data_IF_127281480826
#
_entry.id   IF_127281480826
#
_cell.length_a   1.000
_cell.length_b   1.000
_cell.length_c   1.000
_cell.angle_alpha   90.00
_cell.angle_beta   90.00
_cell.angle_gamma   90.00
#
_symmetry.space_group_name_H-M   'P 1'
#
loop_
_entity.id
_entity.type
_entity.pdbx_description
1 polymer ?
#
# COMPACT_ATOMS: atom_id res chain seq x y z
N UNK A 1 29.39 10.47 8.18
CA UNK A 1 28.33 11.17 9.26
C UNK A 1 26.83 9.92 9.09
N UNK A 2 27.16 8.93 10.53
CA UNK A 2 26.25 8.02 11.16
C UNK A 2 25.08 9.05 11.82
N UNK A 3 23.89 9.04 10.82
CA UNK A 3 22.93 9.50 11.84
C UNK A 3 22.54 8.99 12.68
N UNK A 4 22.44 10.24 14.50
CA UNK A 4 22.11 9.30 15.32
C UNK A 4 20.73 8.64 15.35
N UNK A 5 20.04 8.08 16.59
CA UNK A 5 18.85 7.76 16.42
C UNK A 5 18.22 8.91 17.26
N UNK A 6 18.22 9.91 18.06
CA UNK A 6 17.79 10.80 18.06
C UNK A 6 17.91 12.34 16.66
N UNK A 7 18.81 12.29 15.76
CA UNK A 7 18.32 12.52 14.05
C UNK A 7 17.19 11.66 13.54
N UNK A 8 17.11 10.25 13.75
CA UNK A 8 15.80 10.29 13.29
C UNK A 8 14.58 9.96 14.15
N UNK A 9 14.31 10.54 15.00
CA UNK A 9 12.75 10.81 15.92
C UNK A 9 12.82 12.13 15.69
N UNK A 10 13.31 13.16 14.95
CA UNK A 10 13.05 14.40 14.64
C UNK A 10 12.23 14.59 13.03
N UNK A 11 12.35 13.02 12.17
CA UNK A 11 11.73 13.20 10.79
C UNK A 11 9.97 12.65 11.17
N UNK A 12 9.84 12.07 12.23
CA UNK A 12 8.53 11.94 12.00
C UNK A 12 7.25 11.83 13.15
N UNK A 13 6.64 13.28 13.12
CA UNK A 13 5.99 13.16 13.53
C UNK A 13 4.92 12.38 13.61
N UNK A 14 5.24 11.48 14.48
CA UNK A 14 3.51 10.79 14.48
C UNK A 14 2.73 10.71 15.45
N UNK A 15 2.34 12.29 15.80
CA UNK A 15 1.94 12.52 17.06
C UNK A 15 0.18 12.01 16.73
N UNK A 16 0.15 11.59 15.89
CA UNK A 16 -1.59 11.63 16.04
C UNK A 16 -1.67 10.00 15.55
N UNK A 17 -0.92 9.09 15.42
CA UNK A 17 -1.18 7.52 15.20
C UNK A 17 -0.91 7.33 16.51
N UNK A 18 -2.53 6.19 16.75
CA UNK A 18 -1.53 5.48 17.78
C UNK A 18 -1.58 3.96 16.98
N UNK A 19 -0.99 3.23 18.14
CA UNK A 19 -0.27 1.60 17.52
C UNK A 19 -1.25 0.73 17.46
N UNK A 20 -3.14 0.95 17.95
CA UNK A 20 -3.79 0.13 17.27
C UNK A 20 -4.20 0.70 16.07
N UNK A 21 -4.27 1.70 15.75
CA UNK A 21 -4.79 1.88 14.13
C UNK A 21 -3.88 1.51 13.41
N UNK A 22 -2.32 1.79 14.06
CA UNK A 22 -1.42 1.21 12.44
C UNK A 22 -1.33 -0.30 12.74
N UNK A 23 -1.41 -1.24 13.58
CA UNK A 23 -1.75 -2.40 13.63
C UNK A 23 -3.06 -2.79 12.63
N UNK A 24 -3.83 -2.31 12.96
CA UNK A 24 -5.34 -2.62 12.55
C UNK A 24 -5.05 -2.34 10.72
N UNK A 25 -4.06 -1.09 10.01
CA UNK A 25 -3.81 -0.68 8.90
C UNK A 25 -3.40 -1.88 8.37
N UNK A 26 -1.73 -2.48 8.99
CA UNK A 26 -1.69 -3.30 8.76
C UNK A 26 -1.92 -4.79 8.13
N UNK A 27 -2.95 -5.56 8.87
CA UNK A 27 -3.32 -6.02 9.00
C UNK A 27 -4.82 -6.36 8.05
N UNK A 28 -5.41 -4.52 7.76
CA UNK A 28 -6.33 -4.83 6.37
C UNK A 28 -5.14 -4.84 5.18
N UNK A 29 -3.97 -4.39 4.73
CA UNK A 29 -3.26 -4.32 4.20
C UNK A 29 -2.43 -5.79 3.69
N UNK A 30 -2.27 -6.83 4.93
CA UNK A 30 -1.95 -8.18 4.51
C UNK A 30 -3.39 -8.99 3.86
N UNK A 31 -4.63 -8.30 4.05
CA UNK A 31 -5.67 -9.18 3.62
C UNK A 31 -5.94 -8.63 1.90
N UNK A 32 -5.62 -7.24 1.93
CA UNK A 32 -5.82 -6.78 0.05
C UNK A 32 -3.97 -7.26 -0.69
N UNK A 33 -3.16 -7.81 0.39
CA UNK A 33 -1.88 -8.51 -0.52
C UNK A 33 -2.57 -9.95 -0.62
N UNK A 34 -3.10 -10.51 0.23
CA UNK A 34 -3.83 -11.47 -0.26
C UNK A 34 -4.58 -11.90 -1.77
N UNK A 35 -5.58 -10.93 -1.58
CA UNK A 35 -6.30 -10.88 -2.65
C UNK A 35 -5.64 -10.46 -3.78
N UNK A 36 -4.40 -9.50 -4.19
CA UNK A 36 -3.06 -9.13 -4.97
C UNK A 36 -2.77 -10.41 -5.48
N UNK A 37 -2.24 -11.48 -4.48
CA UNK A 37 -1.75 -12.86 -4.37
C UNK A 37 -2.22 -13.45 -5.55
N UNK A 38 -3.71 -13.52 -5.06
CA UNK A 38 -4.91 -14.45 -5.87
C UNK A 38 -5.16 -14.36 -7.43
N UNK A 39 -4.85 -12.96 -7.58
CA UNK A 39 -4.64 -12.06 -8.98
C UNK A 39 -3.57 -12.40 -9.55
N UNK A 40 -2.68 -12.44 -8.80
CA UNK A 40 -1.89 -13.00 -9.92
C UNK A 40 -1.83 -14.86 -10.57
N UNK A 41 -2.28 -15.35 -9.25
CA UNK A 41 -2.57 -16.86 -9.71
C UNK A 41 -3.94 -16.96 -10.75
N UNK A 42 -4.94 -16.64 -10.42
CA UNK A 42 -5.53 -16.46 -11.98
C UNK A 42 -5.08 -16.27 -12.71
N UNK A 43 -3.95 -14.90 -13.14
CA UNK A 43 -3.72 -14.68 -14.32
C UNK A 43 -2.36 -15.61 -15.33
N UNK A 44 -1.72 -16.34 -13.86
CA UNK A 44 -1.13 -17.61 -13.97
C UNK A 44 -1.86 -18.89 -14.76
N UNK A 45 -2.82 -18.88 -14.23
CA UNK A 45 -3.83 -19.68 -14.70
C UNK A 45 -4.51 -19.84 -15.81
N UNK A 46 -4.76 -18.22 -16.10
CA UNK A 46 -5.03 -18.01 -17.68
C UNK A 46 -4.35 -18.51 -19.01
N UNK A 47 -3.05 -18.22 -18.92
CA UNK A 47 -2.32 -18.47 -19.18
C UNK A 47 -1.68 -19.87 -19.80
N UNK A 48 -2.30 -20.62 -18.91
CA UNK A 48 -2.32 -22.44 -19.42
C UNK A 48 -3.83 -22.78 -19.53
N UNK A 49 -4.92 -22.15 -19.70
CA UNK A 49 -6.00 -22.78 -20.05
C UNK A 49 -6.45 -22.41 -21.65
N UNK A 50 -7.01 -23.63 -22.03
CA UNK A 50 -7.30 -23.42 -23.75
C UNK A 50 -8.34 -22.31 -23.52
N UNK A 51 -8.24 -21.28 -24.42
CA UNK A 51 -9.19 -20.34 -24.90
C UNK A 51 -10.31 -21.02 -25.79
N UNK A 52 -11.72 -20.08 -25.56
CA UNK A 52 -13.15 -21.04 -25.32
C UNK A 52 -13.83 -21.94 -24.45
N UNK A 53 -12.60 -22.13 -23.69
CA UNK A 53 -13.35 -23.42 -22.80
C UNK A 53 -14.19 -23.06 -21.65
N UNK A 54 -14.87 -23.59 -21.11
CA UNK A 54 -15.93 -23.16 -19.86
C UNK A 54 -15.10 -23.17 -18.47
N UNK A 55 -13.35 -24.05 -18.61
CA UNK A 55 -12.78 -22.89 -17.59
C UNK A 55 -12.09 -22.24 -17.74
N UNK A 56 -11.86 -21.13 -18.40
CA UNK A 56 -11.74 -20.18 -19.20
C UNK A 56 -12.63 -19.20 -18.86
N UNK A 57 -13.51 -19.68 -19.66
CA UNK A 57 -14.67 -18.43 -18.70
C UNK A 57 -14.75 -18.20 -17.36
N UNK A 58 -15.32 -19.43 -16.96
CA UNK A 58 -14.96 -18.99 -15.32
C UNK A 58 -14.10 -18.61 -14.32
N UNK A 59 -12.68 -18.26 -14.88
CA UNK A 59 -12.12 -17.98 -14.95
C UNK A 59 -11.97 -16.54 -14.89
N UNK A 60 -11.96 -15.94 -16.33
CA UNK A 60 -12.20 -14.62 -16.46
C UNK A 60 -13.49 -13.97 -15.48
N UNK A 61 -14.47 -14.42 -15.55
CA UNK A 61 -15.86 -14.33 -14.41
C UNK A 61 -15.00 -13.84 -13.14
N UNK A 62 -14.24 -15.20 -12.29
CA UNK A 62 -13.61 -15.08 -11.06
C UNK A 62 -12.65 -14.19 -10.78
N UNK A 63 -12.15 -13.30 -12.10
CA UNK A 63 -11.00 -12.31 -12.06
C UNK A 63 -11.32 -10.93 -12.16
N UNK A 64 -12.71 -10.94 -12.79
CA UNK A 64 -13.94 -9.53 -12.98
C UNK A 64 -13.84 -9.27 -11.20
N UNK A 65 -15.04 -10.33 -10.81
CA UNK A 65 -15.14 -10.59 -9.57
C UNK A 65 -13.97 -10.43 -8.58
N UNK A 66 -12.55 -10.42 -8.31
CA UNK A 66 -12.00 -10.36 -7.49
C UNK A 66 -10.98 -9.11 -7.76
N UNK A 67 -11.03 -8.06 -9.05
CA UNK A 67 -10.89 -6.94 -9.50
C UNK A 67 -11.77 -6.23 -8.02
N UNK A 68 -12.83 -6.54 -8.37
CA UNK A 68 -14.22 -5.29 -7.61
C UNK A 68 -14.07 -5.64 -6.03
N UNK A 69 -13.43 -7.17 -5.81
CA UNK A 69 -12.98 -7.03 -4.10
C UNK A 69 -12.11 -6.27 -3.94
N UNK A 70 -10.98 -6.27 -4.73
CA UNK A 70 -9.60 -5.29 -4.59
C UNK A 70 -9.94 -3.77 -4.13
N UNK A 71 -10.37 -3.41 -5.50
CA UNK A 71 -11.22 -2.09 -5.31
C UNK A 71 -11.70 -1.73 -4.17
N UNK A 72 -13.08 -2.51 -4.35
CA UNK A 72 -13.77 -2.08 -2.61
C UNK A 72 -12.87 -2.21 -1.19
N UNK A 73 -12.22 -3.11 -0.98
CA UNK A 73 -10.94 -3.54 0.41
C UNK A 73 -10.30 -1.83 0.18
N UNK A 74 -9.35 -1.53 -1.44
CA UNK A 74 -8.40 -0.18 -1.28
C UNK A 74 -9.32 1.38 -0.91
N UNK A 75 -10.53 1.26 -1.67
CA UNK A 75 -11.37 1.88 -1.09
C UNK A 75 -11.68 2.14 0.46
N UNK A 76 -12.07 1.31 1.48
CA UNK A 76 -12.32 0.82 2.51
C UNK A 76 -11.37 1.51 3.57
N UNK A 77 -9.91 1.06 3.12
CA UNK A 77 -8.94 1.26 3.59
C UNK A 77 -8.09 2.73 3.37
N UNK A 78 -8.77 3.02 2.46
CA UNK A 78 -8.36 4.76 1.99
C UNK A 78 -9.35 5.71 2.59
N UNK A 79 -10.58 5.33 3.62
CA UNK A 79 -11.52 5.99 4.14
C UNK A 79 -10.98 6.05 5.31
N UNK A 80 -10.79 4.57 6.21
CA UNK A 80 -10.63 4.04 7.04
C UNK A 80 -9.22 4.92 7.91
N UNK A 81 -8.56 4.73 7.16
CA UNK A 81 -6.78 4.71 7.13
C UNK A 81 -6.26 6.14 6.81
N UNK A 82 -7.25 6.88 6.59
CA UNK A 82 -6.97 8.69 6.04
C UNK A 82 -5.82 9.51 6.62
N UNK A 83 -5.87 9.11 8.03
CA UNK A 83 -5.13 9.72 9.16
C UNK A 83 -3.24 9.50 8.79
N UNK A 84 -3.60 7.64 8.93
CA UNK A 84 -2.12 7.01 8.63
C UNK A 84 -1.41 7.22 7.10
N UNK A 85 -2.66 7.42 6.04
CA UNK A 85 -2.00 7.48 5.20
C UNK A 85 -1.14 9.03 5.15
N UNK A 86 -2.01 10.12 5.77
CA UNK A 86 -1.94 11.44 5.38
C UNK A 86 -0.73 11.79 6.01
N UNK A 87 -0.55 10.99 7.34
CA UNK A 87 0.69 11.04 8.39
C UNK A 87 2.00 10.12 7.81
N UNK A 88 1.91 9.61 6.76
CA UNK A 88 3.23 8.66 6.40
C UNK A 88 3.49 9.70 5.16
N UNK A 89 2.33 10.20 4.39
CA UNK A 89 2.35 11.19 3.51
C UNK A 89 3.18 12.61 3.90
N UNK A 90 3.03 13.28 5.13
CA UNK A 90 3.73 13.90 5.27
C UNK A 90 5.07 13.85 5.59
N UNK A 91 5.60 13.07 6.68
CA UNK A 91 6.48 12.32 6.60
C UNK A 91 7.69 11.94 5.30
N UNK A 92 7.08 11.86 4.06
CA UNK A 92 7.36 11.90 3.26
C UNK A 92 7.95 13.33 2.79
N UNK A 93 7.02 13.80 2.45
CA UNK A 93 7.35 15.40 1.97
C UNK A 93 8.21 15.94 2.82
N UNK A 94 8.42 15.94 4.28
CA UNK A 94 9.28 16.57 4.90
C UNK A 94 10.18 16.00 4.99
N UNK A 95 10.59 15.26 4.43
CA UNK A 95 12.16 14.42 4.64
C UNK A 95 12.90 14.49 3.27
N UNK A 96 11.78 14.33 2.27
CA UNK A 96 12.14 15.48 0.51
C UNK A 96 12.62 16.59 0.91
N UNK A 97 11.78 17.66 1.60
CA UNK A 97 12.28 18.68 2.06
C UNK A 97 13.96 19.01 2.69
N UNK A 98 13.77 18.34 3.40
CA UNK A 98 14.96 18.04 4.15
C UNK A 98 16.00 18.04 3.06
N UNK A 99 15.90 16.73 2.66
CA UNK A 99 17.07 16.29 1.56
C UNK A 99 17.11 17.93 0.43
N UNK A 100 15.94 18.56 0.00
CA UNK A 100 16.31 19.69 -1.06
C UNK A 100 17.10 21.03 -0.16
N UNK A 101 17.01 21.10 0.73
CA UNK A 101 17.54 22.27 1.85
C UNK A 101 19.30 21.77 2.17
N UNK A 102 19.36 20.72 2.08
CA UNK A 102 20.55 20.02 2.37
C UNK A 102 21.61 20.14 1.03
N UNK A 103 21.07 20.40 -0.22
CA UNK A 103 21.65 20.22 -1.46
C UNK A 103 21.70 21.46 -2.02
N UNK A 104 21.25 22.33 -1.28
CA UNK A 104 21.51 23.92 -1.61
C UNK A 104 22.71 24.31 -1.61
N UNK A 105 23.54 24.94 -2.67
CA UNK A 105 24.85 25.67 -3.08
C UNK A 105 25.05 26.76 -1.98
N UNK A 106 25.65 26.40 -0.97
CA UNK A 106 26.27 27.07 0.46
C UNK A 106 26.90 28.72 -0.26
N UNK A 107 26.12 29.43 -0.15
CA UNK A 107 26.42 30.87 -0.85
C UNK A 107 28.02 31.45 -0.29
#
# INVERSE_FOLDING_TARGET
>A
MSSTVDDKIEYYSLSDLTVSTLHDFYLDLDDLHDLCSTMVDYYKKEQRTTLGSDKYSNLIESEVFLVKDIASSACKMLQKYKTVINAFKQCHDDRELARKELNKPKK
#
